data_IF_606450029840
#
_entry.id   IF_606450029840
#
_cell.length_a   1.000
_cell.length_b   1.000
_cell.length_c   1.000
_cell.angle_alpha   90.00
_cell.angle_beta   90.00
_cell.angle_gamma   90.00
#
_symmetry.space_group_name_H-M   'P 1'
#
loop_
_entity.id
_entity.type
_entity.pdbx_description
1 polymer ?
#
# COMPACT_ATOMS: atom_id res chain seq x y z
N UNK A 1 -12.82 -9.68 16.40
CA UNK A 1 -11.23 -9.53 15.67
C UNK A 1 -10.94 -9.80 14.11
N UNK A 2 -11.74 -11.04 13.64
CA UNK A 2 -12.06 -11.13 12.01
C UNK A 2 -12.07 -9.82 10.74
N UNK A 3 -12.77 -8.89 11.61
CA UNK A 3 -12.66 -7.56 10.72
C UNK A 3 -11.90 -6.77 10.84
N UNK A 4 -11.30 -6.52 11.76
CA UNK A 4 -10.04 -5.99 12.10
C UNK A 4 -8.75 -5.81 11.12
N UNK A 5 -8.57 -7.00 11.30
CA UNK A 5 -7.55 -7.92 10.70
C UNK A 5 -8.04 -7.95 9.13
N UNK A 6 -8.80 -8.00 8.74
CA UNK A 6 -9.16 -7.95 7.16
C UNK A 6 -8.90 -6.14 6.81
N UNK A 7 -9.69 -5.42 7.19
CA UNK A 7 -9.03 -4.45 7.03
C UNK A 7 -7.80 -4.14 7.17
N UNK A 8 -6.48 -4.45 8.12
CA UNK A 8 -5.20 -3.69 8.28
C UNK A 8 -4.55 -4.65 6.97
N UNK A 9 -5.03 -5.88 7.10
CA UNK A 9 -4.22 -6.52 5.96
C UNK A 9 -4.25 -5.95 4.85
N UNK A 10 -5.62 -5.15 4.17
CA UNK A 10 -5.65 -4.46 3.36
C UNK A 10 -5.00 -3.34 3.11
N UNK A 11 -4.81 -2.51 4.03
CA UNK A 11 -4.10 -1.15 4.21
C UNK A 11 -2.36 -1.38 3.87
N UNK A 12 -1.98 -2.68 4.63
CA UNK A 12 -0.56 -2.73 5.08
C UNK A 12 -0.29 -3.63 3.56
N UNK A 13 -1.06 -4.41 2.57
CA UNK A 13 -0.93 -4.93 1.06
C UNK A 13 -0.28 -3.83 0.51
N UNK A 14 -1.25 -2.60 -0.01
CA UNK A 14 -1.49 -1.57 -0.50
C UNK A 14 0.26 -0.51 -0.27
N UNK A 15 -0.01 -0.72 1.17
CA UNK A 15 1.49 -0.07 1.99
C UNK A 15 3.05 -0.50 1.42
N UNK A 16 2.54 -1.86 1.80
CA UNK A 16 3.75 -3.07 0.99
C UNK A 16 4.19 -2.69 -0.18
N UNK A 17 3.28 -3.20 -1.18
CA UNK A 17 3.17 -2.86 -3.12
C UNK A 17 4.20 -1.74 -2.87
N UNK A 18 3.99 -0.19 -2.76
CA UNK A 18 4.31 0.94 -2.49
C UNK A 18 6.31 0.95 -2.18
N UNK A 19 6.26 0.30 -1.40
CA UNK A 19 7.79 0.09 -0.61
C UNK A 19 8.49 -0.64 -1.89
N UNK A 20 7.63 -1.73 -2.41
CA UNK A 20 8.41 -2.68 -3.34
C UNK A 20 8.35 -1.83 -4.63
N UNK A 21 7.62 -1.61 -4.54
CA UNK A 21 7.58 -0.59 -6.44
C UNK A 21 9.02 0.10 -6.37
N UNK A 22 8.88 1.37 -5.51
CA UNK A 22 9.95 1.62 -5.02
C UNK A 22 11.25 1.40 -5.39
N UNK A 23 11.87 -0.17 -4.88
CA UNK A 23 12.03 -0.90 -4.57
C UNK A 23 12.69 -1.82 -6.53
N UNK A 24 11.83 -1.57 -7.03
CA UNK A 24 11.70 -1.91 -8.44
C UNK A 24 11.85 -0.82 -9.17
N UNK A 25 12.46 0.05 -8.72
CA UNK A 25 12.72 1.69 -9.72
C UNK A 25 11.58 2.03 -10.64
N UNK A 26 10.06 1.61 -9.76
CA UNK A 26 8.98 1.51 -11.12
C UNK A 26 9.23 3.31 -10.98
N UNK A 27 8.29 3.81 -12.29
CA UNK A 27 8.50 5.56 -11.86
C UNK A 27 6.58 5.73 -12.90
N UNK A 28 5.76 6.04 -11.97
CA UNK A 28 4.66 6.19 -12.55
C UNK A 28 3.28 5.91 -11.77
N UNK A 29 2.05 5.24 -12.20
CA UNK A 29 1.11 5.31 -11.16
C UNK A 29 1.19 4.08 -10.33
N UNK A 30 0.95 3.48 -9.16
CA UNK A 30 0.99 2.30 -8.46
C UNK A 30 0.40 1.54 -9.04
N UNK A 31 -0.87 1.63 -9.56
CA UNK A 31 -1.43 0.37 -10.04
C UNK A 31 -1.11 -0.12 -11.34
N UNK A 32 0.07 0.23 -11.85
CA UNK A 32 0.65 0.18 -13.35
C UNK A 32 2.34 -0.48 -12.78
N UNK A 33 2.70 -0.72 -11.38
CA UNK A 33 3.53 -1.06 -10.80
C UNK A 33 3.54 -2.93 -11.24
N UNK A 34 4.32 -3.06 -11.81
CA UNK A 34 5.18 -4.38 -11.68
C UNK A 34 6.38 -5.21 -11.04
N UNK A 35 6.41 -5.90 -9.74
CA UNK A 35 7.81 -5.84 -9.03
C UNK A 35 8.45 -6.94 -9.77
N UNK A 36 7.98 -7.92 -11.04
CA UNK A 36 8.23 -9.01 -11.48
C UNK A 36 10.24 -8.66 -11.87
N UNK A 37 10.74 -9.92 -11.51
CA UNK A 37 12.34 -9.51 -12.10
C UNK A 37 13.03 -8.60 -11.33
N UNK A 38 12.53 -7.56 -10.54
CA UNK A 38 13.30 -6.79 -9.19
C UNK A 38 13.44 -7.95 -8.23
N UNK A 39 14.84 -7.98 -8.43
CA UNK A 39 16.10 -8.40 -7.15
C UNK A 39 15.75 -7.79 -5.96
N UNK A 40 16.09 -6.58 -6.10
CA UNK A 40 15.98 -5.21 -5.07
C UNK A 40 14.34 -5.54 -3.96
N UNK A 41 13.55 -5.73 -5.02
CA UNK A 41 12.21 -5.16 -4.21
C UNK A 41 11.86 -7.03 -3.68
N UNK A 42 12.59 -8.11 -4.04
CA UNK A 42 12.72 -9.47 -3.61
C UNK A 42 13.50 -9.63 -2.29
N UNK A 43 14.69 -8.71 -2.66
CA UNK A 43 15.40 -8.58 -0.87
C UNK A 43 15.20 -7.79 0.32
N UNK A 44 13.85 -7.25 -0.13
CA UNK A 44 13.54 -6.53 0.84
C UNK A 44 12.46 -6.74 1.19
N UNK A 45 11.37 -7.82 0.80
CA UNK A 45 10.52 -8.51 0.90
C UNK A 45 11.22 -9.65 1.68
N UNK A 46 11.84 -10.32 1.23
CA UNK A 46 12.85 -11.37 1.86
C UNK A 46 13.24 -11.13 2.87
N UNK A 47 13.65 -9.77 3.31
CA UNK A 47 14.37 -9.31 4.38
C UNK A 47 13.66 -9.40 6.15
N UNK A 48 12.26 -8.90 5.47
CA UNK A 48 11.40 -8.51 6.53
C UNK A 48 10.34 -9.77 6.91
N UNK A 49 10.11 -10.96 5.85
CA UNK A 49 9.52 -12.28 6.00
C UNK A 49 10.30 -13.26 6.58
N UNK A 50 11.54 -12.88 6.14
CA UNK A 50 12.40 -14.02 7.08
C UNK A 50 12.55 -13.67 8.56
N UNK A 51 11.74 -12.34 9.75
CA UNK A 51 11.59 -12.07 10.76
C UNK A 51 10.23 -12.91 11.53
N UNK A 52 9.45 -12.97 10.82
CA UNK A 52 8.27 -13.62 11.02
C UNK A 52 8.00 -12.83 12.53
N UNK A 53 7.71 -13.54 13.57
CA UNK A 53 6.82 -12.66 14.63
C UNK A 53 8.48 -12.40 15.44
N UNK A 54 9.32 -12.16 15.29
CA UNK A 54 10.15 -11.91 15.92
C UNK A 54 10.94 -10.64 16.51
N UNK A 55 9.81 -9.27 15.77
CA UNK A 55 10.23 -8.26 15.60
C UNK A 55 9.09 -7.70 15.77
N UNK A 56 8.59 -6.06 16.36
CA UNK A 56 7.28 -5.58 16.35
C UNK A 56 7.41 -5.20 14.68
N UNK A 57 5.99 -5.24 14.57
CA UNK A 57 5.36 -5.33 13.34
C UNK A 57 6.03 -3.45 12.53
N UNK A 58 5.98 -2.45 13.58
CA UNK A 58 6.64 -1.01 13.54
C UNK A 58 7.98 -0.90 12.86
N UNK A 59 8.93 -1.59 13.36
CA UNK A 59 10.41 -1.66 13.15
C UNK A 59 10.27 -2.87 11.59
N UNK A 60 9.32 -4.47 11.86
CA UNK A 60 9.27 -4.37 10.14
C UNK A 60 8.59 -3.53 9.00
N UNK A 61 7.75 -2.84 9.38
CA UNK A 61 7.69 -1.85 8.33
C UNK A 61 8.76 -0.49 8.21
N UNK A 62 9.20 -0.29 9.11
CA UNK A 62 10.36 0.62 8.82
C UNK A 62 11.65 -0.03 7.99
N UNK A 63 12.00 -1.34 8.46
CA UNK A 63 12.72 -2.01 7.51
C UNK A 63 12.23 -2.11 5.77
N UNK A 64 11.40 -2.45 5.76
CA UNK A 64 10.99 -2.34 4.40
C UNK A 64 10.33 -0.95 3.92
N UNK A 65 10.58 -0.19 4.10
CA UNK A 65 10.25 1.23 3.71
C UNK A 65 11.47 2.16 4.13
N UNK A 66 12.70 1.39 4.27
CA UNK A 66 13.94 1.39 4.32
C UNK A 66 13.98 3.15 4.88
N UNK A 67 13.36 2.93 6.73
CA UNK A 67 13.38 3.93 7.53
C UNK A 67 12.48 5.00 7.50
N UNK A 68 11.67 5.02 6.09
CA UNK A 68 10.61 6.46 6.15
C UNK A 68 9.63 5.86 6.28
N UNK A 69 8.63 4.98 7.21
CA UNK A 69 7.40 5.20 7.86
C UNK A 69 7.37 3.60 8.79
N UNK A 70 7.09 3.87 10.00
CA UNK A 70 6.89 2.47 10.83
C UNK A 70 5.80 2.64 11.67
N UNK A 71 4.61 3.32 11.24
CA UNK A 71 3.16 3.80 11.42
C UNK A 71 2.16 3.20 9.86
N UNK A 72 0.87 2.67 10.34
CA UNK A 72 0.30 1.92 9.45
C UNK A 72 -0.73 3.05 8.01
N UNK A 73 -0.57 3.08 6.33
CA UNK A 73 -0.39 4.45 6.20
C UNK A 73 -1.55 3.68 5.03
N UNK A 74 -2.70 4.18 5.09
CA UNK A 74 -4.19 4.41 4.06
C UNK A 74 -3.70 4.92 2.38
N UNK A 75 -2.66 6.40 2.30
CA UNK A 75 -2.30 6.29 1.37
C UNK A 75 -1.76 6.01 0.16
N UNK A 76 -0.80 4.74 0.10
CA UNK A 76 -0.74 3.93 -1.10
C UNK A 76 -2.47 3.40 -1.43
N UNK A 77 -3.42 3.17 -0.51
CA UNK A 77 -4.55 2.34 -1.03
C UNK A 77 -5.25 3.53 -1.86
N UNK A 78 -5.39 4.82 -1.42
CA UNK A 78 -6.08 5.84 -2.00
C UNK A 78 -5.30 6.20 -3.49
N UNK A 79 -3.76 6.15 -3.51
CA UNK A 79 -2.70 6.35 -4.53
C UNK A 79 -3.26 5.42 -6.27
N UNK A 80 -3.29 3.98 -5.64
CA UNK A 80 -3.72 2.98 -6.57
C UNK A 80 -5.10 3.53 -6.96
N UNK A 81 -6.47 3.50 -6.27
CA UNK A 81 -7.50 3.75 -6.86
C UNK A 81 -7.69 5.14 -7.82
N UNK A 82 -6.67 6.43 -7.68
CA UNK A 82 -7.06 7.58 -8.01
C UNK A 82 -7.48 7.94 -9.23
N UNK A 83 -6.77 6.94 -10.53
CA UNK A 83 -7.46 6.52 -11.69
C UNK A 83 -8.92 6.38 -11.52
N UNK A 84 -9.26 5.64 -10.88
CA UNK A 84 -10.96 5.30 -10.88
C UNK A 84 -11.60 6.51 -10.40
N UNK A 85 -10.66 7.23 -9.05
CA UNK A 85 -11.84 8.60 -8.88
C UNK A 85 -11.86 9.26 -9.56
N UNK A 86 -10.58 9.78 -10.33
CA UNK A 86 -10.66 11.03 -10.84
C UNK A 86 -12.05 11.06 -12.09
N UNK A 87 -11.79 9.66 -12.29
CA UNK A 87 -13.24 9.50 -13.03
C UNK A 87 -14.67 9.44 -13.08
N UNK A 88 -14.34 9.25 -11.54
CA UNK A 88 -16.20 9.41 -11.04
C UNK A 88 -16.54 10.86 -10.51
N UNK A 89 -15.44 11.94 -9.97
CA UNK A 89 -15.81 13.05 -10.11
C UNK A 89 -16.04 13.61 -11.41
N UNK A 90 -15.28 13.16 -12.66
CA UNK A 90 -15.66 14.04 -13.47
C UNK A 90 -16.74 13.60 -13.89
N UNK A 91 -17.30 12.58 -13.40
CA UNK A 91 -18.61 12.24 -14.00
C UNK A 91 -19.95 12.27 -13.35
N UNK A 92 -19.64 13.14 -12.08
CA UNK A 92 -20.58 13.36 -10.94
C UNK A 92 -21.44 14.45 -11.26
N UNK A 93 -22.41 14.30 -12.25
CA UNK A 93 -23.67 15.90 -12.09
C UNK A 93 -25.00 15.28 -10.91
N UNK A 94 -24.31 14.56 -10.06
CA UNK A 94 -24.87 13.83 -9.37
C UNK A 94 -24.37 14.19 -8.03
N UNK A 95 -25.06 14.02 -6.78
CA UNK A 95 -24.94 14.08 -5.41
C UNK A 95 -23.92 13.08 -4.83
N UNK A 96 -22.91 13.68 -4.16
CA UNK A 96 -21.82 12.82 -3.65
C UNK A 96 -22.71 12.37 -2.36
N UNK A 97 -23.06 11.47 -1.55
CA UNK A 97 -23.47 11.08 -0.25
C UNK A 97 -24.25 10.07 -0.26
N UNK A 98 -24.83 10.02 0.96
CA UNK A 98 -26.38 9.01 1.31
C UNK A 98 -27.06 10.35 2.00
N UNK A 99 -27.84 10.56 1.43
CA UNK A 99 -29.29 11.82 2.20
C UNK A 99 -28.65 12.07 3.98
N UNK A 100 -28.63 13.44 3.61
CA UNK A 100 -28.96 14.29 4.86
C UNK A 100 -30.61 14.71 5.15
N UNK A 101 -31.44 13.67 5.83
CA UNK A 101 -32.29 13.46 6.06
C UNK A 101 -32.34 13.12 7.68
#
# INVERSE_FOLDING_TARGET
>A
MKRIRSMCSLILQMQIIQYLCTGANHTGRLNECDIFGSKEAGRRLTSVLKLGSSKPFADVLKMISEGRQETMDASATLEYFLPSLEGLEGSSGRYVGWGQQ
#
